data_IF_548150801823
#
_entry.id   IF_548150801823
#
_cell.length_a   1.000
_cell.length_b   1.000
_cell.length_c   1.000
_cell.angle_alpha   90.00
_cell.angle_beta   90.00
_cell.angle_gamma   90.00
#
_symmetry.space_group_name_H-M   'P 1'
#
loop_
_entity.id
_entity.type
_entity.pdbx_description
1 polymer ?
#
# COMPACT_ATOMS: atom_id res chain seq x y z
N UNK A 1 35.75 -16.68 28.57
CA UNK A 1 34.41 -15.90 27.79
C UNK A 1 33.59 -16.38 27.60
N UNK A 2 32.34 -16.44 28.27
CA UNK A 2 31.17 -17.69 27.28
C UNK A 2 30.17 -16.59 27.03
N UNK A 3 29.47 -16.45 25.77
CA UNK A 3 28.80 -15.51 25.40
C UNK A 3 27.42 -16.04 25.54
N UNK A 4 26.55 -14.49 26.56
CA UNK A 4 25.25 -13.93 26.11
C UNK A 4 24.36 -15.24 26.83
N UNK A 5 23.77 -14.88 27.75
CA UNK A 5 22.35 -15.54 27.97
C UNK A 5 21.14 -14.86 27.59
N UNK A 6 21.01 -14.81 26.03
CA UNK A 6 19.82 -14.98 25.46
C UNK A 6 18.97 -14.57 26.53
N UNK A 7 17.86 -14.18 27.18
CA UNK A 7 17.03 -14.59 28.11
C UNK A 7 15.84 -14.15 26.74
N UNK A 8 15.54 -15.89 26.65
CA UNK A 8 14.32 -15.94 25.89
C UNK A 8 13.23 -16.65 27.25
N UNK A 9 12.53 -14.79 26.83
CA UNK A 9 11.33 -14.83 27.79
C UNK A 9 10.02 -15.75 27.16
N UNK A 10 10.08 -17.22 27.74
CA UNK A 10 8.96 -18.02 27.23
C UNK A 10 9.05 -18.63 28.77
N UNK A 11 7.49 -18.96 28.97
CA UNK A 11 7.71 -19.74 30.50
C UNK A 11 7.63 -21.43 30.19
N UNK A 12 7.90 -21.84 31.63
CA UNK A 12 8.51 -23.35 30.79
C UNK A 12 7.72 -24.39 29.92
N UNK A 13 8.52 -24.70 29.06
CA UNK A 13 7.98 -25.56 28.15
C UNK A 13 7.39 -27.16 28.79
N UNK A 14 6.45 -27.41 28.54
CA UNK A 14 6.02 -29.03 28.67
C UNK A 14 6.68 -29.93 28.14
N UNK A 15 6.61 -31.04 27.88
CA UNK A 15 7.09 -32.16 27.29
C UNK A 15 5.61 -32.50 25.91
N UNK A 16 5.95 -32.27 24.69
CA UNK A 16 4.87 -32.53 23.57
C UNK A 16 5.62 -33.56 22.29
N UNK A 17 4.54 -34.40 22.01
CA UNK A 17 4.84 -35.45 20.95
C UNK A 17 5.54 -34.51 19.55
N UNK A 18 6.81 -34.63 19.44
CA UNK A 18 7.47 -33.97 18.44
C UNK A 18 7.48 -35.02 16.90
N UNK A 19 6.38 -35.82 16.73
CA UNK A 19 6.67 -37.11 15.31
C UNK A 19 5.08 -35.84 15.59
N UNK A 20 4.31 -35.22 15.85
CA UNK A 20 3.34 -34.81 15.31
C UNK A 20 3.13 -33.83 14.35
N UNK A 21 2.63 -33.66 12.63
CA UNK A 21 2.67 -32.56 12.38
C UNK A 21 1.53 -31.62 12.04
N UNK A 22 1.85 -30.54 11.60
CA UNK A 22 0.21 -29.70 11.40
C UNK A 22 0.72 -28.70 10.20
N UNK A 23 -0.34 -28.39 9.51
CA UNK A 23 0.17 -27.08 8.17
C UNK A 23 0.35 -25.59 9.16
N UNK A 24 -0.23 -25.16 10.32
CA UNK A 24 -0.43 -23.95 11.37
C UNK A 24 1.24 -24.13 12.33
N UNK A 25 1.66 -25.12 12.39
CA UNK A 25 2.62 -25.12 13.51
C UNK A 25 2.48 -25.96 14.95
N UNK A 26 3.27 -26.80 15.37
CA UNK A 26 2.96 -27.42 16.80
C UNK A 26 3.03 -26.99 17.99
N UNK A 27 3.50 -27.38 19.23
CA UNK A 27 3.62 -26.74 20.41
C UNK A 27 4.49 -25.99 20.32
N UNK A 28 4.61 -24.41 20.85
CA UNK A 28 5.87 -23.33 20.41
C UNK A 28 6.86 -23.67 19.65
N UNK A 29 5.98 -23.28 18.25
CA UNK A 29 7.13 -23.26 16.98
C UNK A 29 8.23 -22.36 17.01
N UNK A 30 9.35 -22.46 17.20
CA UNK A 30 10.44 -21.41 16.92
C UNK A 30 11.11 -21.93 16.00
N UNK A 31 10.74 -21.78 14.56
CA UNK A 31 11.23 -22.16 13.23
C UNK A 31 12.62 -21.38 13.21
N UNK A 32 13.82 -21.62 13.17
CA UNK A 32 15.09 -20.46 13.00
C UNK A 32 15.29 -20.08 12.07
N UNK A 33 14.33 -19.92 11.00
CA UNK A 33 14.27 -18.75 9.51
C UNK A 33 12.55 -18.23 9.43
N UNK A 34 12.15 -17.94 10.13
CA UNK A 34 10.80 -17.36 10.42
C UNK A 34 10.99 -16.11 9.78
N UNK A 35 11.80 -15.52 10.06
CA UNK A 35 12.14 -13.58 9.58
C UNK A 35 11.73 -13.86 8.03
N UNK A 36 12.90 -14.64 7.42
CA UNK A 36 13.11 -15.08 5.64
C UNK A 36 11.45 -15.89 4.89
N UNK A 37 10.91 -16.33 5.85
CA UNK A 37 9.97 -17.13 5.92
C UNK A 37 8.69 -15.90 5.97
N UNK A 38 8.82 -15.05 6.39
CA UNK A 38 7.88 -13.85 6.82
C UNK A 38 8.08 -13.17 5.83
N UNK A 39 9.41 -12.76 5.54
CA UNK A 39 9.60 -11.49 4.23
C UNK A 39 9.34 -12.31 2.97
N UNK A 40 9.19 -13.20 2.63
CA UNK A 40 9.45 -14.05 1.23
C UNK A 40 7.42 -14.34 1.35
N UNK A 41 6.65 -14.56 2.43
CA UNK A 41 5.22 -14.91 1.90
C UNK A 41 4.83 -13.22 1.67
N UNK A 42 5.18 -12.29 2.82
CA UNK A 42 4.76 -10.95 2.67
C UNK A 42 5.00 -10.04 1.19
N UNK A 43 6.47 -10.19 0.41
CA UNK A 43 6.99 -10.13 -0.67
C UNK A 43 5.82 -10.74 -1.99
N UNK A 44 5.36 -11.76 -1.53
CA UNK A 44 4.21 -12.59 -2.03
C UNK A 44 2.62 -12.07 -2.48
N UNK A 45 2.60 -11.79 -1.10
CA UNK A 45 0.99 -10.97 -0.86
C UNK A 45 1.18 -9.76 -1.41
N UNK A 46 2.04 -9.04 -1.33
CA UNK A 46 2.11 -7.42 -1.99
C UNK A 46 2.56 -7.58 -3.49
N UNK A 47 2.87 -8.50 -3.96
CA UNK A 47 3.22 -8.63 -4.98
C UNK A 47 1.43 -9.06 -6.06
N UNK A 48 1.06 -9.80 -5.73
CA UNK A 48 -0.49 -10.32 -5.65
C UNK A 48 -0.96 -9.06 -5.32
N UNK A 49 -1.13 -8.29 -4.64
CA UNK A 49 -2.14 -7.13 -4.24
C UNK A 49 -1.81 -6.15 -5.18
N UNK A 50 -0.81 -5.98 -5.33
CA UNK A 50 -0.14 -4.85 -6.02
C UNK A 50 -0.78 -5.10 -7.82
N UNK A 51 -0.10 -6.51 -8.15
CA UNK A 51 -1.40 -6.66 -9.45
C UNK A 51 -2.49 -6.27 -9.46
N UNK A 52 -3.80 -6.95 -8.44
CA UNK A 52 -5.01 -6.94 -8.20
C UNK A 52 -5.27 -5.28 -8.42
N UNK A 53 -4.50 -4.81 -7.76
CA UNK A 53 -5.02 -3.68 -7.38
C UNK A 53 -4.32 -2.60 -8.64
N UNK A 54 -3.56 -2.53 -9.66
CA UNK A 54 -3.28 -2.16 -10.79
C UNK A 54 -4.08 -2.24 -11.72
N UNK A 55 -4.67 -3.91 -12.42
CA UNK A 55 -6.16 -4.29 -13.15
C UNK A 55 -6.87 -3.54 -12.14
N UNK A 56 -7.52 -3.74 -11.36
CA UNK A 56 -8.84 -2.73 -11.43
C UNK A 56 -8.59 -1.68 -10.94
N UNK A 57 -7.68 -0.68 -11.41
CA UNK A 57 -7.51 1.24 -11.09
C UNK A 57 -7.20 1.04 -12.86
N UNK A 58 -7.25 0.22 -13.26
CA UNK A 58 -7.30 0.12 -14.89
C UNK A 58 -8.39 0.03 -15.87
N UNK A 59 -9.23 -0.45 -14.46
CA UNK A 59 -10.93 -0.92 -15.27
C UNK A 59 -11.44 0.21 -14.95
N UNK A 60 -11.39 0.77 -13.72
CA UNK A 60 -12.52 1.40 -13.10
C UNK A 60 -12.99 2.51 -13.44
N UNK A 61 -14.56 2.56 -13.74
CA UNK A 61 -15.17 4.01 -14.52
C UNK A 61 -15.76 4.34 -14.06
N UNK A 62 -15.85 5.77 -13.80
CA UNK A 62 -16.87 6.80 -13.29
C UNK A 62 -17.46 7.40 -13.84
N UNK A 63 -19.07 6.87 -13.49
CA UNK A 63 -20.19 7.93 -14.28
C UNK A 63 -20.24 8.97 -14.08
N UNK A 64 -19.51 9.82 -12.65
CA UNK A 64 -19.62 11.03 -12.24
C UNK A 64 -18.45 11.49 -11.63
N UNK A 65 -18.28 13.17 -12.13
CA UNK A 65 -17.23 13.39 -11.55
C UNK A 65 -17.29 13.56 -9.71
N UNK A 66 -16.48 13.56 -8.77
CA UNK A 66 -16.64 13.36 -7.78
C UNK A 66 -17.11 14.83 -7.23
N UNK A 67 -17.61 14.98 -6.01
CA UNK A 67 -17.91 16.57 -5.45
C UNK A 67 -17.05 16.71 -4.53
N UNK A 68 -16.22 15.91 -4.49
CA UNK A 68 -14.97 16.69 -3.11
C UNK A 68 -13.66 15.98 -3.59
N UNK A 69 -12.58 15.77 -2.80
CA UNK A 69 -11.79 15.07 -2.87
C UNK A 69 -11.86 13.39 -2.23
N UNK A 70 -11.68 12.73 -3.41
CA UNK A 70 -11.62 11.22 -2.80
C UNK A 70 -10.08 10.30 -3.16
N UNK A 71 -9.62 9.82 -2.00
CA UNK A 71 -8.27 9.27 -2.27
C UNK A 71 -8.14 8.29 -3.48
N UNK A 72 -9.12 7.54 -3.86
CA UNK A 72 -9.12 7.16 -5.46
C UNK A 72 -8.84 8.02 -6.66
N UNK A 73 -8.82 9.45 -6.31
CA UNK A 73 -8.28 10.79 -7.60
C UNK A 73 -6.39 9.91 -7.39
N UNK A 74 -5.65 9.61 -6.61
CA UNK A 74 -4.36 9.36 -7.03
C UNK A 74 -3.90 8.31 -7.33
N UNK A 75 -4.76 7.44 -8.14
CA UNK A 75 -4.48 6.80 -8.71
C UNK A 75 -5.49 5.71 -10.23
N UNK A 76 -6.65 6.60 -9.57
CA UNK A 76 -7.36 6.25 -11.08
C UNK A 76 -7.05 6.09 -12.21
N UNK A 77 -7.15 5.82 -13.01
CA UNK A 77 -6.59 6.42 -14.47
C UNK A 77 -7.58 7.55 -14.86
N UNK A 78 -8.65 7.76 -14.60
CA UNK A 78 -9.62 9.04 -15.04
C UNK A 78 -8.48 10.34 -14.85
N UNK A 79 -8.11 10.76 -13.64
CA UNK A 79 -7.54 12.05 -13.23
C UNK A 79 -5.66 11.71 -13.76
N UNK A 80 -5.32 10.61 -14.72
CA UNK A 80 -3.92 11.08 -14.77
C UNK A 80 -3.85 10.94 -16.26
N UNK A 81 -4.94 10.35 -17.13
CA UNK A 81 -5.10 9.91 -18.58
C UNK A 81 -5.58 11.54 -18.88
N UNK A 82 -4.74 11.95 -20.16
CA UNK A 82 -4.87 12.97 -20.88
C UNK A 82 -5.95 13.43 -21.05
N UNK A 83 -6.96 12.50 -22.27
CA UNK A 83 -7.95 12.38 -22.59
C UNK A 83 -8.89 12.21 -21.78
N UNK A 84 -9.16 11.76 -20.40
CA UNK A 84 -9.96 11.24 -19.44
C UNK A 84 -10.53 13.00 -18.74
N UNK A 85 -9.02 13.86 -18.08
CA UNK A 85 -9.33 14.65 -17.89
C UNK A 85 -9.41 16.25 -18.44
N UNK A 86 -9.38 16.26 -19.99
CA UNK A 86 -9.45 16.94 -20.71
C UNK A 86 -11.54 16.80 -21.02
N UNK A 87 -11.54 15.48 -21.11
CA UNK A 87 -13.26 15.28 -20.75
C UNK A 87 -13.78 15.88 -19.18
N UNK A 88 -13.19 15.38 -18.17
CA UNK A 88 -13.71 15.56 -17.24
C UNK A 88 -13.64 17.00 -16.86
N UNK A 89 -11.99 17.97 -17.45
CA UNK A 89 -12.76 19.74 -17.42
C UNK A 89 -13.63 19.79 -18.46
N UNK A 90 -13.77 19.81 -19.60
CA UNK A 90 -15.21 20.13 -20.36
C UNK A 90 -16.73 20.02 -19.71
N UNK A 91 -16.74 18.90 -19.39
CA UNK A 91 -18.01 18.01 -18.16
C UNK A 91 -18.19 19.04 -16.78
N UNK A 92 -17.10 19.88 -16.35
CA UNK A 92 -16.70 20.67 -15.45
C UNK A 92 -17.15 21.97 -15.83
N UNK A 93 -16.83 22.11 -16.96
CA UNK A 93 -16.77 24.08 -17.45
C UNK A 93 -18.50 23.91 -17.76
N UNK A 94 -19.39 23.01 -18.05
CA UNK A 94 -20.50 22.87 -18.18
C UNK A 94 -21.35 22.90 -16.56
N UNK A 95 -20.98 22.14 -16.25
CA UNK A 95 -21.65 22.16 -14.74
C UNK A 95 -21.29 23.47 -13.61
N UNK A 96 -19.89 24.41 -14.00
CA UNK A 96 -19.85 25.90 -13.38
C UNK A 96 -18.74 25.30 -12.22
N UNK A 97 -18.40 24.19 -12.27
CA UNK A 97 -17.26 23.36 -11.21
C UNK A 97 -16.23 23.73 -11.96
N UNK A 98 -14.83 23.39 -10.84
CA UNK A 98 -13.53 23.77 -10.64
C UNK A 98 -13.06 22.09 -11.03
N UNK A 99 -12.16 22.08 -11.96
CA UNK A 99 -11.29 20.86 -11.28
C UNK A 99 -10.66 20.31 -10.28
N UNK A 100 -10.71 19.57 -9.36
CA UNK A 100 -10.02 18.90 -8.19
C UNK A 100 -8.85 18.39 -8.17
N UNK A 101 -7.48 18.82 -7.86
CA UNK A 101 -6.38 18.43 -8.15
C UNK A 101 -6.54 17.21 -7.12
N UNK A 102 -6.06 15.74 -7.84
CA UNK A 102 -6.35 15.07 -7.47
C UNK A 102 -4.79 14.49 -6.26
N UNK A 103 -3.64 15.08 -6.31
CA UNK A 103 -3.01 15.68 -5.17
C UNK A 103 -2.74 16.78 -4.48
N UNK A 104 -3.50 16.80 -3.59
CA UNK A 104 -3.53 18.31 -2.90
C UNK A 104 -2.03 18.56 -1.81
N UNK A 105 -2.12 19.73 -1.58
CA UNK A 105 -1.28 20.28 -1.24
C UNK A 105 -0.49 19.25 0.66
N UNK A 106 -1.87 19.39 0.91
CA UNK A 106 -1.37 18.64 2.53
C UNK A 106 -1.15 16.93 2.50
N UNK A 107 -0.97 16.74 1.17
CA UNK A 107 -0.74 14.92 0.56
C UNK A 107 0.78 14.59 1.12
N UNK A 108 0.75 14.16 2.31
CA UNK A 108 2.09 13.45 2.87
C UNK A 108 3.01 13.18 1.87
N UNK A 109 2.91 12.20 0.79
CA UNK A 109 3.71 12.12 -0.32
C UNK A 109 3.46 13.42 -1.62
N UNK A 110 3.04 14.56 -1.75
CA UNK A 110 3.05 15.33 -2.54
C UNK A 110 5.04 15.67 -3.03
N UNK A 111 5.40 15.57 -3.73
CA UNK A 111 6.87 16.33 -3.83
C UNK A 111 6.71 17.98 -3.86
N UNK A 112 7.40 18.02 -3.01
CA UNK A 112 7.29 19.46 -2.48
C UNK A 112 8.26 20.06 -4.04
N UNK A 113 7.70 21.30 -4.79
CA UNK A 113 7.67 21.86 -5.74
C UNK A 113 9.49 22.64 -5.46
N UNK A 114 10.36 22.38 -6.11
CA UNK A 114 11.58 22.94 -6.32
C UNK A 114 10.94 25.12 -6.15
N UNK A 115 10.85 25.71 -4.73
CA UNK A 115 11.13 27.29 -4.58
C UNK A 115 11.77 27.76 -5.75
N UNK A 116 11.30 28.55 -7.08
CA UNK A 116 12.56 29.27 -7.78
C UNK A 116 13.43 29.93 -6.42
N UNK A 117 14.60 29.61 -7.13
CA UNK A 117 15.50 30.53 -6.72
C UNK A 117 15.81 32.01 -6.41
N UNK A 118 15.67 32.85 -5.65
CA UNK A 118 15.86 33.87 -5.74
C UNK A 118 16.75 34.66 -6.71
N UNK A 119 16.64 35.10 -7.79
CA UNK A 119 17.77 35.69 -8.35
C UNK A 119 18.11 36.82 -7.97
N UNK A 120 19.03 37.34 -6.71
CA UNK A 120 19.66 37.97 -6.50
C UNK A 120 20.59 38.98 -7.42
#
# INVERSE_FOLDING_TARGET
MRPSLVLRSGGGNYPYPKWVWSWYGGWWPTPQNYVSNTIVTGLGIATIVGFGWKFSADRELRHRYPDRWIPSMIWAKEFHDPASVAMWKEQLAKEGREWIEPTPSWWPFKAKEASPTPSH
#
